data_IF_758205936871
#
_entry.id   IF_758205936871
#
_cell.length_a   1.000
_cell.length_b   1.000
_cell.length_c   1.000
_cell.angle_alpha   90.00
_cell.angle_beta   90.00
_cell.angle_gamma   90.00
#
_symmetry.space_group_name_H-M   'P 1'
#
loop_
_entity.id
_entity.type
_entity.pdbx_description
1 polymer ?
#
# COMPACT_ATOMS: atom_id res chain seq x y z
N UNK A 1 37.49 -13.11 59.58
CA UNK A 1 35.77 -13.62 59.52
C UNK A 1 34.88 -13.11 59.00
N UNK A 2 34.10 -14.47 58.93
CA UNK A 2 32.79 -15.09 58.62
C UNK A 2 32.39 -14.76 56.78
N UNK A 3 32.78 -15.85 56.09
CA UNK A 3 31.80 -16.05 55.01
C UNK A 3 30.51 -16.61 55.13
N UNK A 4 29.73 -16.39 54.26
CA UNK A 4 28.19 -16.74 54.33
C UNK A 4 27.49 -16.47 52.97
N UNK A 5 27.52 -17.19 51.76
CA UNK A 5 27.05 -18.21 51.03
C UNK A 5 25.48 -18.38 50.50
N UNK A 6 25.22 -18.10 49.54
CA UNK A 6 24.14 -18.22 48.98
C UNK A 6 23.31 -19.47 48.81
N UNK A 7 22.04 -20.06 49.35
CA UNK A 7 21.61 -21.26 49.02
C UNK A 7 20.37 -20.92 49.50
N UNK A 8 19.23 -21.38 48.39
CA UNK A 8 17.58 -21.51 48.27
C UNK A 8 17.24 -22.46 47.04
N UNK A 9 17.85 -23.41 46.77
CA UNK A 9 17.45 -24.19 45.83
C UNK A 9 16.06 -25.37 46.12
N UNK A 10 15.07 -25.67 45.53
CA UNK A 10 14.67 -26.96 45.26
C UNK A 10 13.29 -27.33 44.54
N UNK A 11 13.54 -27.09 43.63
CA UNK A 11 12.91 -28.94 42.93
C UNK A 11 11.58 -29.06 42.17
N UNK A 12 11.23 -28.51 41.11
CA UNK A 12 11.07 -29.70 40.40
C UNK A 12 9.74 -30.36 40.43
N UNK A 13 8.96 -31.09 39.13
CA UNK A 13 8.12 -31.60 38.35
C UNK A 13 7.92 -32.12 36.84
N UNK A 14 9.47 -32.63 36.40
CA UNK A 14 9.45 -33.35 35.52
C UNK A 14 8.14 -33.29 34.65
N UNK A 15 8.48 -33.56 33.34
CA UNK A 15 7.42 -33.14 32.42
C UNK A 15 8.15 -33.90 30.62
N UNK A 16 8.87 -34.86 30.80
CA UNK A 16 10.09 -35.35 29.07
C UNK A 16 8.82 -35.66 28.50
N UNK A 17 8.61 -35.50 27.27
CA UNK A 17 8.29 -36.17 25.97
C UNK A 17 9.08 -35.22 24.63
N UNK A 18 10.33 -36.16 24.14
CA UNK A 18 10.33 -36.71 22.65
C UNK A 18 10.28 -35.44 21.80
N UNK A 19 11.42 -36.05 20.70
CA UNK A 19 11.77 -35.47 19.31
C UNK A 19 11.04 -35.83 18.83
N UNK A 20 10.35 -34.38 17.65
CA UNK A 20 10.40 -34.95 16.07
C UNK A 20 10.33 -33.65 15.29
N UNK A 21 11.29 -32.93 14.53
CA UNK A 21 11.18 -32.69 13.45
C UNK A 21 9.73 -32.14 13.09
N UNK A 22 10.50 -30.97 11.83
CA UNK A 22 9.86 -30.47 10.76
C UNK A 22 8.47 -29.11 10.24
N UNK A 23 8.67 -28.50 9.80
CA UNK A 23 8.21 -27.49 8.56
C UNK A 23 6.82 -26.48 9.47
N UNK A 24 7.15 -25.38 8.57
CA UNK A 24 5.86 -24.73 8.09
C UNK A 24 4.71 -24.58 8.91
N UNK A 25 4.85 -23.48 9.16
CA UNK A 25 3.26 -22.58 9.37
C UNK A 25 3.59 -21.25 9.19
N UNK A 26 3.65 -20.75 7.86
CA UNK A 26 2.87 -20.43 6.90
C UNK A 26 1.63 -20.04 7.17
N UNK A 27 0.88 -19.07 8.04
CA UNK A 27 -0.95 -19.17 8.50
C UNK A 27 -1.12 -19.44 6.75
N UNK A 28 -1.76 -20.58 6.49
CA UNK A 28 -2.27 -20.16 5.37
C UNK A 28 -3.59 -19.20 5.37
N UNK A 29 -3.59 -18.43 4.21
CA UNK A 29 -5.08 -17.89 3.55
C UNK A 29 -5.51 -19.13 3.81
N UNK A 30 -6.65 -19.27 4.73
CA UNK A 30 -7.90 -19.55 4.70
C UNK A 30 -8.72 -19.91 3.54
N UNK A 31 -8.16 -21.04 2.43
CA UNK A 31 -9.34 -21.25 1.53
C UNK A 31 -11.22 -20.89 1.96
N UNK A 32 -11.75 -20.25 1.31
CA UNK A 32 -13.33 -20.03 1.94
C UNK A 32 -13.12 -21.48 1.72
N UNK A 33 -14.64 -21.84 3.15
CA UNK A 33 -15.13 -22.54 3.11
C UNK A 33 -16.03 -23.16 2.12
N UNK A 34 -16.31 -24.24 1.59
CA UNK A 34 -17.04 -24.52 0.60
C UNK A 34 -18.82 -24.41 1.41
N UNK A 35 -18.79 -24.48 2.50
CA UNK A 35 -20.06 -24.47 3.69
C UNK A 35 -20.58 -23.38 3.92
N UNK A 36 -19.57 -22.22 3.62
CA UNK A 36 -20.31 -20.80 4.26
C UNK A 36 -20.84 -20.04 3.04
N UNK A 37 -21.96 -20.13 3.62
CA UNK A 37 -23.56 -19.40 2.48
C UNK A 37 -22.53 -18.33 2.29
N UNK A 38 -22.98 -17.76 1.44
CA UNK A 38 -22.56 -16.21 0.81
C UNK A 38 -22.89 -15.20 2.40
N UNK A 39 -22.26 -14.03 2.72
CA UNK A 39 -22.65 -13.55 3.71
C UNK A 39 -23.70 -12.23 2.77
N UNK A 40 -24.60 -12.27 2.87
CA UNK A 40 -26.14 -11.83 2.63
C UNK A 40 -26.58 -10.70 2.46
N UNK A 41 -25.13 -10.01 3.55
CA UNK A 41 -25.69 -8.65 3.62
C UNK A 41 -24.25 -7.61 3.35
N UNK A 42 -23.40 -8.17 3.07
CA UNK A 42 -22.41 -7.44 2.13
C UNK A 42 -22.35 -6.51 1.31
N UNK A 43 -22.70 -5.56 0.98
CA UNK A 43 -22.92 -4.45 -0.02
C UNK A 43 -21.71 -4.84 -1.16
N UNK A 44 -22.83 -5.16 -2.22
CA UNK A 44 -21.64 -5.70 -3.41
C UNK A 44 -20.94 -4.98 -4.27
N UNK A 45 -19.23 -5.38 -2.97
CA UNK A 45 -17.87 -5.06 -3.70
C UNK A 45 -17.47 -5.68 -4.49
N UNK A 46 -18.36 -6.30 -5.14
CA UNK A 46 -18.45 -6.93 -6.86
C UNK A 46 -17.73 -6.28 -7.55
N UNK A 47 -16.29 -5.93 -7.43
CA UNK A 47 -14.88 -5.66 -8.28
C UNK A 47 -16.12 -5.41 -10.25
N UNK A 48 -16.56 -4.39 -9.81
CA UNK A 48 -16.37 -3.85 -11.42
C UNK A 48 -15.09 -3.41 -11.32
N UNK A 49 -14.41 -3.99 -12.46
CA UNK A 49 -13.00 -3.13 -12.63
C UNK A 49 -14.00 -1.86 -13.51
N UNK A 50 -14.73 -0.66 -13.08
CA UNK A 50 -15.27 0.29 -13.86
C UNK A 50 -13.95 0.86 -14.48
N UNK A 51 -14.03 0.63 -15.41
CA UNK A 51 -13.20 1.02 -16.39
C UNK A 51 -14.12 2.77 -16.29
N UNK A 52 -14.47 3.56 -16.01
CA UNK A 52 -15.20 4.71 -15.59
C UNK A 52 -14.85 5.37 -17.26
N UNK A 53 -15.82 6.01 -18.12
CA UNK A 53 -14.75 6.65 -19.24
C UNK A 53 -13.97 7.46 -18.76
N UNK A 54 -12.55 7.52 -19.27
CA UNK A 54 -11.94 8.70 -19.09
C UNK A 54 -12.24 9.51 -20.26
N UNK A 55 -11.38 10.44 -20.26
CA UNK A 55 -11.68 11.45 -21.73
C UNK A 55 -11.89 10.46 -22.73
N UNK A 56 -12.26 11.10 -23.83
CA UNK A 56 -12.70 10.13 -24.78
C UNK A 56 -11.40 9.85 -25.79
N UNK A 57 -10.33 11.02 -25.90
CA UNK A 57 -9.03 11.53 -26.18
C UNK A 57 -7.75 10.75 -25.44
N UNK A 58 -8.37 10.53 -24.17
CA UNK A 58 -6.98 10.19 -23.04
C UNK A 58 -6.37 8.73 -23.94
N UNK A 59 -4.97 9.04 -23.46
CA UNK A 59 -4.02 8.20 -24.34
C UNK A 59 -2.62 8.02 -23.44
N UNK A 60 -2.25 6.94 -23.23
CA UNK A 60 -0.91 6.93 -22.60
C UNK A 60 0.16 7.75 -22.85
N UNK A 61 0.27 8.78 -23.92
CA UNK A 61 1.00 9.95 -24.18
C UNK A 61 0.43 11.14 -23.09
N UNK A 62 -0.31 10.77 -23.05
CA UNK A 62 -1.22 11.95 -21.52
C UNK A 62 -1.32 11.94 -20.72
N UNK A 63 -1.23 10.56 -20.45
CA UNK A 63 -0.89 9.86 -19.09
C UNK A 63 0.34 9.85 -18.84
N UNK A 64 1.41 9.99 -19.72
CA UNK A 64 2.91 10.23 -19.05
C UNK A 64 3.19 11.79 -18.43
N UNK A 65 2.89 12.57 -19.97
CA UNK A 65 2.87 14.02 -19.44
C UNK A 65 2.09 14.38 -18.01
N UNK A 66 0.93 14.09 -18.15
CA UNK A 66 0.22 14.72 -16.81
C UNK A 66 0.77 14.27 -15.84
N UNK A 67 1.56 12.49 -15.62
CA UNK A 67 2.52 12.29 -14.43
C UNK A 67 3.53 13.13 -14.46
N UNK A 68 4.40 13.18 -15.22
CA UNK A 68 5.77 14.20 -15.48
C UNK A 68 5.64 15.55 -14.64
N UNK A 69 4.36 16.00 -15.45
CA UNK A 69 3.83 17.39 -14.81
C UNK A 69 3.30 17.71 -13.35
N UNK A 70 2.75 16.24 -13.00
CA UNK A 70 2.17 16.51 -11.81
C UNK A 70 3.18 17.00 -10.21
N UNK A 71 2.83 17.81 -9.70
CA UNK A 71 3.21 18.99 -8.53
C UNK A 71 2.57 17.77 -7.25
N UNK A 72 3.45 16.61 -6.83
CA UNK A 72 3.18 16.03 -6.13
C UNK A 72 3.53 16.46 -4.03
N UNK A 73 3.79 17.78 -4.55
CA UNK A 73 3.69 18.85 -3.50
C UNK A 73 2.27 19.28 -3.02
N UNK A 74 1.43 19.15 -4.08
CA UNK A 74 -0.08 19.73 -3.49
C UNK A 74 -0.91 18.31 -3.58
N UNK A 75 -0.14 17.24 -3.25
CA UNK A 75 -0.79 15.74 -2.76
C UNK A 75 -1.77 16.08 -1.72
N UNK A 76 -3.22 15.67 -1.74
CA UNK A 76 -3.99 15.50 -1.00
C UNK A 76 -3.78 14.40 0.74
N UNK A 77 -3.49 13.68 -0.32
CA UNK A 77 -3.23 12.11 0.97
C UNK A 77 -1.76 11.46 0.55
N UNK A 78 -1.43 11.47 1.56
CA UNK A 78 0.14 10.58 1.67
C UNK A 78 0.28 9.40 2.86
N UNK A 79 0.40 8.72 2.16
CA UNK A 79 0.22 7.24 3.63
C UNK A 79 1.42 6.13 2.95
N UNK A 80 2.29 5.89 4.07
CA UNK A 80 3.24 5.24 3.82
C UNK A 80 2.74 3.78 4.47
N UNK A 81 2.66 2.67 3.63
CA UNK A 81 2.48 1.22 3.90
C UNK A 81 3.24 0.77 4.90
N UNK A 82 3.07 0.28 6.05
CA UNK A 82 3.77 -0.79 7.43
C UNK A 82 3.99 -1.71 6.89
N UNK A 83 4.33 -2.06 5.66
CA UNK A 83 4.51 -3.80 5.09
C UNK A 83 5.86 -4.28 4.46
N UNK A 84 6.84 -4.80 4.83
CA UNK A 84 8.13 -5.79 4.29
C UNK A 84 7.93 -4.91 3.34
N UNK A 85 8.96 -3.84 2.81
CA UNK A 85 9.04 -3.18 1.85
C UNK A 85 8.30 -1.51 1.50
N UNK A 86 8.32 -0.82 3.30
CA UNK A 86 7.56 0.40 3.07
C UNK A 86 7.36 1.08 1.86
N UNK A 87 6.26 1.11 1.65
CA UNK A 87 5.86 2.28 -0.07
C UNK A 87 4.82 3.13 0.62
N UNK A 88 5.81 4.64 0.54
CA UNK A 88 4.88 5.75 0.53
C UNK A 88 4.62 5.97 -0.56
N UNK A 89 2.90 6.18 -0.81
CA UNK A 89 2.06 6.80 -1.66
C UNK A 89 1.82 7.78 -1.97
N UNK A 90 1.62 9.16 -2.59
CA UNK A 90 1.15 10.50 -2.79
C UNK A 90 -0.09 10.59 -3.83
N UNK A 91 -0.63 11.24 -3.31
CA UNK A 91 -2.43 11.49 -4.10
C UNK A 91 -1.96 12.86 -4.37
N UNK A 92 -2.26 13.31 -6.03
CA UNK A 92 -2.01 14.52 -6.45
C UNK A 92 -3.35 14.91 -7.73
N UNK A 93 -4.21 15.84 -7.44
CA UNK A 93 -5.19 16.09 -8.50
C UNK A 93 -4.61 17.06 -9.72
N UNK A 94 -4.79 16.50 -10.99
CA UNK A 94 -4.67 17.21 -11.87
C UNK A 94 -5.87 16.84 -13.03
N UNK A 95 -5.78 18.22 -14.11
CA UNK A 95 -6.96 18.54 -14.57
C UNK A 95 -6.87 18.18 -16.26
N UNK A 96 -8.04 17.64 -16.61
CA UNK A 96 -7.38 17.00 -18.23
C UNK A 96 -8.80 17.03 -19.23
N UNK A 97 -8.71 18.22 -20.42
CA UNK A 97 -10.14 18.77 -20.51
C UNK A 97 -11.52 18.13 -19.78
N UNK A 98 -11.74 18.85 -18.85
CA UNK A 98 -12.55 19.16 -17.36
C UNK A 98 -12.98 17.82 -16.94
N UNK A 99 -11.88 16.88 -17.09
CA UNK A 99 -11.66 15.77 -16.12
C UNK A 99 -11.23 16.34 -15.04
N UNK A 100 -11.32 16.18 -13.66
CA UNK A 100 -9.98 15.69 -12.40
C UNK A 100 -9.80 14.48 -12.45
N UNK A 101 -8.56 14.54 -12.45
CA UNK A 101 -7.68 13.11 -12.72
C UNK A 101 -6.81 12.70 -11.51
N UNK A 102 -7.00 12.17 -10.80
CA UNK A 102 -6.04 11.48 -9.47
C UNK A 102 -4.34 10.53 -10.11
N UNK A 103 -3.33 11.36 -9.87
CA UNK A 103 -2.61 11.12 -10.32
C UNK A 103 -1.96 10.31 -8.59
N UNK A 104 -1.21 8.87 -8.80
CA UNK A 104 -0.98 8.27 -7.74
C UNK A 104 0.77 8.30 -7.70
N UNK A 105 1.76 8.77 -6.87
CA UNK A 105 3.04 8.67 -7.36
C UNK A 105 3.39 7.73 -6.21
N UNK A 106 4.26 6.20 -6.20
CA UNK A 106 4.50 5.87 -4.92
C UNK A 106 6.79 5.63 -5.38
N UNK A 107 6.78 5.94 -4.41
CA UNK A 107 7.84 5.23 -4.07
C UNK A 107 8.34 4.26 -2.78
N UNK A 108 9.26 3.83 -2.95
CA UNK A 108 9.81 2.68 -1.57
C UNK A 108 10.58 3.58 -0.75
N UNK A 109 10.80 3.31 0.46
CA UNK A 109 11.46 3.44 1.37
C UNK A 109 11.54 2.56 2.60
N UNK A 110 12.77 2.73 3.33
CA UNK A 110 12.74 1.93 4.21
C UNK A 110 13.33 2.18 6.03
N UNK A 111 12.80 1.79 6.63
CA UNK A 111 13.13 2.61 8.02
C UNK A 111 13.00 4.33 7.70
N UNK A 112 11.59 4.66 7.19
CA UNK A 112 11.51 6.23 7.04
C UNK A 112 12.52 6.24 5.81
N UNK A 113 13.22 5.79 5.17
CA UNK A 113 13.85 7.05 4.37
C UNK A 113 13.78 6.20 2.66
N UNK A 114 13.88 6.92 1.78
CA UNK A 114 13.97 6.70 0.15
C UNK A 114 15.03 5.52 -0.28
N UNK A 115 14.86 4.35 -0.69
CA UNK A 115 15.38 3.20 -1.24
C UNK A 115 15.73 3.44 -2.81
N UNK A 116 14.24 2.84 -3.55
CA UNK A 116 14.10 3.10 -5.18
C UNK A 116 12.47 3.41 -5.36
N UNK A 117 12.50 3.96 -6.69
CA UNK A 117 11.52 4.75 -6.86
C UNK A 117 10.84 3.36 -7.32
N UNK A 118 9.23 3.81 -7.16
CA UNK A 118 7.98 2.79 -7.33
C UNK A 118 7.45 3.52 -8.33
N UNK A 119 6.22 3.06 -8.74
CA UNK A 119 5.68 3.41 -9.86
C UNK A 119 4.72 4.56 -10.10
N UNK A 120 4.47 5.47 -10.73
CA UNK A 120 3.56 6.45 -10.85
C UNK A 120 2.27 6.00 -11.86
N UNK A 121 0.50 6.17 -11.67
CA UNK A 121 -0.62 6.09 -12.43
C UNK A 121 -1.28 6.47 -12.15
N UNK A 122 -2.62 6.46 -13.02
CA UNK A 122 -3.61 6.92 -12.71
C UNK A 122 -5.05 6.11 -12.57
N UNK A 123 -5.33 5.87 -11.22
CA UNK A 123 -6.54 4.86 -11.34
C UNK A 123 -7.80 5.18 -11.84
N UNK A 124 -7.99 4.15 -12.53
CA UNK A 124 -9.42 3.66 -13.32
C UNK A 124 -8.44 3.79 -15.19
N UNK A 125 -7.22 3.90 -15.27
CA UNK A 125 -6.45 4.12 -16.33
C UNK A 125 -5.59 2.44 -16.40
N UNK A 126 -6.47 1.52 -16.66
CA UNK A 126 -5.84 0.46 -16.45
C UNK A 126 -4.66 0.15 -17.26
N UNK A 127 -4.11 -1.32 -16.62
CA UNK A 127 -3.05 -1.75 -17.74
C UNK A 127 -1.75 -0.88 -17.91
N UNK A 128 -1.82 0.28 -17.12
CA UNK A 128 -0.91 1.08 -17.87
C UNK A 128 -0.23 2.09 -16.26
N UNK A 129 1.35 1.83 -15.88
CA UNK A 129 2.24 2.61 -15.39
C UNK A 129 3.77 2.64 -15.89
N UNK A 130 4.16 4.03 -14.99
CA UNK A 130 5.46 4.10 -15.44
C UNK A 130 6.38 4.44 -14.27
N UNK A 131 7.65 4.36 -14.09
CA UNK A 131 8.39 4.53 -12.98
C UNK A 131 8.37 6.11 -12.45
N UNK A 132 8.51 6.27 -11.07
CA UNK A 132 8.08 7.51 -10.88
C UNK A 132 9.24 8.61 -10.88
N UNK A 133 9.22 9.39 -11.83
CA UNK A 133 10.42 10.02 -12.25
C UNK A 133 11.06 11.01 -11.25
N UNK A 134 12.85 10.65 -11.08
CA UNK A 134 13.46 11.37 -10.09
C UNK A 134 13.31 12.50 -9.37
N UNK A 135 12.92 13.43 -10.10
CA UNK A 135 12.62 14.82 -9.24
C UNK A 135 11.00 14.61 -8.35
N UNK A 136 10.19 13.86 -8.90
CA UNK A 136 8.73 13.56 -8.08
C UNK A 136 9.39 12.61 -6.64
N UNK A 137 9.69 11.30 -7.06
CA UNK A 137 10.46 11.12 -5.95
C UNK A 137 11.36 11.66 -4.58
N UNK A 138 11.84 12.94 -5.14
CA UNK A 138 12.17 13.71 -4.04
C UNK A 138 11.29 14.43 -3.18
N UNK A 139 10.29 14.77 -4.15
CA UNK A 139 8.94 15.55 -3.29
C UNK A 139 8.36 14.58 -2.57
N UNK A 140 7.64 13.72 -2.84
CA UNK A 140 7.38 12.39 -2.19
C UNK A 140 8.14 11.53 -1.08
N UNK A 141 9.33 11.66 -0.88
CA UNK A 141 10.17 11.70 -0.34
C UNK A 141 10.12 12.41 0.97
N UNK A 142 9.96 13.87 0.86
CA UNK A 142 9.47 15.48 2.01
C UNK A 142 8.52 15.06 2.10
N UNK A 143 7.38 14.31 1.76
CA UNK A 143 6.06 14.44 2.46
C UNK A 143 6.01 13.75 3.49
N UNK A 144 5.55 13.80 4.93
CA UNK A 144 4.70 13.21 5.76
C UNK A 144 3.55 12.50 5.27
N UNK A 145 2.98 11.25 6.02
CA UNK A 145 1.44 11.04 6.12
C UNK A 145 1.02 11.65 6.35
N UNK A 146 -0.52 12.64 6.13
CA UNK A 146 -0.90 13.32 5.97
C UNK A 146 -2.50 12.83 5.07
N UNK A 147 -3.57 13.50 5.60
CA UNK A 147 -4.69 13.72 4.46
C UNK A 147 -6.07 12.08 4.63
N UNK A 148 -7.15 12.29 4.05
CA UNK A 148 -8.19 11.33 4.28
C UNK A 148 -7.94 10.86 2.76
N UNK A 149 -7.84 9.26 3.02
CA UNK A 149 -8.31 8.80 1.74
C UNK A 149 -9.10 8.78 0.57
N UNK A 150 -9.36 8.97 -0.67
CA UNK A 150 -10.08 10.18 -1.66
C UNK A 150 -11.02 8.87 -1.95
N UNK A 151 -11.57 7.84 -1.57
CA UNK A 151 -12.45 6.74 -1.94
C UNK A 151 -12.64 6.18 -3.59
N UNK A 152 -13.75 6.74 -3.66
CA UNK A 152 -14.19 7.02 -5.27
C UNK A 152 -13.34 7.84 -5.88
N UNK A 153 -13.33 9.90 -5.63
CA UNK A 153 -12.61 10.85 -5.55
C UNK A 153 -11.22 9.86 -6.40
N UNK A 154 -10.64 9.07 -6.47
CA UNK A 154 -9.83 8.59 -7.13
C UNK A 154 -9.40 8.12 -8.61
N UNK A 155 -10.61 7.93 -8.82
CA UNK A 155 -11.06 7.75 -10.54
C UNK A 155 -11.37 9.25 -11.16
N UNK A 156 -11.27 9.37 -12.36
CA UNK A 156 -11.60 10.44 -13.40
C UNK A 156 -13.15 10.61 -12.80
N UNK A 157 -13.29 12.05 -12.15
CA UNK A 157 -14.74 12.38 -12.28
C UNK A 157 -14.50 13.35 -13.15
N UNK A 158 -16.09 13.78 -13.99
CA UNK A 158 -16.00 15.60 -14.73
C UNK A 158 -16.42 16.45 -13.69
N UNK A 159 -15.77 17.00 -13.64
CA UNK A 159 -16.38 18.55 -13.22
C UNK A 159 -17.11 19.14 -14.56
#
# INVERSE_FOLDING_TARGET
>A
MARGDPRGRAHDRRGRLTARTREESAMPWSKPDPDDPPRKNQPNYERRRVSIPGPASFTNADARRLIEETNFATSFYVNTSAKKEETRQAYAYVTFEDWRLCVVGHIHVKEGKFTLPGKSFIPGWAGWSLKTPPGQCAVIDGLDDHGDFPEDDRYPTKD
#
